data_IF_525663862131
#
_entry.id   IF_525663862131
#
_cell.length_a   1.000
_cell.length_b   1.000
_cell.length_c   1.000
_cell.angle_alpha   90.00
_cell.angle_beta   90.00
_cell.angle_gamma   90.00
#
_symmetry.space_group_name_H-M   'P 1'
#
loop_
_entity.id
_entity.type
_entity.pdbx_description
1 polymer ?
#
# COMPACT_ATOMS: atom_id res chain seq x y z
N UNK A 1 -64.46 -23.27 -27.10
CA UNK A 1 -63.98 -23.82 -28.75
C UNK A 1 -62.30 -24.07 -28.16
N UNK A 2 -62.28 -25.12 -28.10
CA UNK A 2 -61.82 -26.37 -29.33
C UNK A 2 -60.34 -26.47 -30.03
N UNK A 3 -59.50 -27.70 -29.37
CA UNK A 3 -57.71 -27.34 -29.91
C UNK A 3 -57.67 -27.92 -31.37
N UNK A 4 -56.58 -27.49 -31.72
CA UNK A 4 -55.93 -28.51 -33.15
C UNK A 4 -54.31 -28.31 -32.78
N UNK A 5 -53.77 -29.14 -32.74
CA UNK A 5 -52.24 -29.44 -33.01
C UNK A 5 -52.50 -30.26 -34.38
N UNK A 6 -51.58 -29.69 -35.93
CA UNK A 6 -50.89 -30.40 -36.81
C UNK A 6 -49.75 -30.33 -37.07
N UNK A 7 -49.31 -31.77 -37.41
CA UNK A 7 -47.90 -32.06 -37.52
C UNK A 7 -47.06 -32.09 -38.53
N UNK A 8 -45.87 -31.50 -38.84
CA UNK A 8 -45.01 -32.36 -39.73
C UNK A 8 -45.22 -32.38 -41.40
N UNK A 9 -44.10 -32.05 -42.10
CA UNK A 9 -42.91 -32.40 -42.92
C UNK A 9 -42.15 -31.61 -43.44
N UNK A 10 -41.18 -31.59 -43.52
CA UNK A 10 -39.58 -32.13 -44.50
C UNK A 10 -39.71 -30.76 -45.81
N UNK A 11 -38.51 -30.10 -46.21
CA UNK A 11 -37.92 -29.65 -47.29
C UNK A 11 -36.48 -29.17 -47.20
N UNK A 12 -35.62 -29.49 -47.92
CA UNK A 12 -34.19 -29.50 -47.78
C UNK A 12 -33.70 -27.99 -47.90
N UNK A 13 -32.38 -27.83 -47.18
CA UNK A 13 -31.64 -26.55 -47.88
C UNK A 13 -30.11 -26.54 -47.06
N UNK A 14 -29.11 -27.39 -47.70
CA UNK A 14 -27.74 -27.12 -47.14
C UNK A 14 -26.80 -26.09 -47.15
N UNK A 15 -26.48 -26.21 -46.14
CA UNK A 15 -24.81 -25.65 -46.19
C UNK A 15 -23.63 -25.58 -45.32
N UNK A 16 -23.01 -26.57 -45.01
CA UNK A 16 -22.02 -26.84 -44.14
C UNK A 16 -20.54 -27.32 -44.77
N UNK A 17 -19.67 -27.18 -44.35
CA UNK A 17 -18.16 -27.36 -44.63
C UNK A 17 -17.17 -26.45 -43.32
N UNK A 18 -16.60 -26.84 -42.29
CA UNK A 18 -16.10 -28.07 -42.08
C UNK A 18 -14.13 -26.76 -41.93
N UNK A 19 -13.78 -26.79 -41.33
CA UNK A 19 -12.43 -26.32 -40.73
C UNK A 19 -11.93 -27.84 -41.47
N UNK A 20 -10.22 -27.53 -41.62
CA UNK A 20 -8.99 -28.41 -41.85
C UNK A 20 -8.13 -27.75 -41.67
N UNK A 21 -7.12 -28.52 -40.78
CA UNK A 21 -6.04 -28.61 -40.25
C UNK A 21 -5.30 -28.87 -41.87
N UNK A 22 -4.04 -28.61 -42.30
CA UNK A 22 -2.65 -29.05 -42.77
C UNK A 22 -1.30 -28.50 -42.15
N UNK A 23 -0.46 -29.13 -42.46
CA UNK A 23 0.39 -29.28 -41.85
C UNK A 23 1.41 -29.30 -43.44
N UNK A 24 2.55 -28.74 -43.46
CA UNK A 24 3.58 -28.71 -44.42
C UNK A 24 4.89 -28.41 -44.04
N UNK A 25 6.04 -29.68 -44.42
CA UNK A 25 7.38 -29.59 -43.65
C UNK A 25 8.13 -29.01 -45.18
N UNK A 26 9.41 -28.31 -44.94
CA UNK A 26 10.31 -28.97 -45.86
C UNK A 26 11.93 -28.48 -45.06
N UNK A 27 12.78 -29.41 -44.96
CA UNK A 27 13.94 -29.83 -44.29
C UNK A 27 15.04 -28.46 -45.20
N UNK A 28 16.23 -28.36 -44.92
CA UNK A 28 17.53 -29.12 -44.25
C UNK A 28 18.70 -27.82 -43.39
N UNK A 29 19.48 -28.54 -43.06
CA UNK A 29 19.99 -28.70 -41.80
C UNK A 29 21.46 -28.20 -41.11
N UNK A 30 21.61 -27.77 -39.76
CA UNK A 30 23.25 -27.63 -39.46
C UNK A 30 22.97 -27.72 -38.30
N UNK A 31 23.43 -28.37 -37.23
CA UNK A 31 24.38 -28.57 -36.45
C UNK A 31 24.85 -30.12 -35.18
N UNK A 32 25.96 -29.93 -35.12
CA UNK A 32 26.33 -31.07 -34.47
C UNK A 32 25.52 -31.52 -33.11
N UNK A 33 25.54 -32.84 -33.12
CA UNK A 33 25.49 -33.94 -31.97
C UNK A 33 26.56 -33.96 -31.18
N UNK A 34 26.13 -33.62 -29.87
CA UNK A 34 27.39 -34.21 -28.76
C UNK A 34 26.36 -35.11 -28.06
N UNK A 35 26.52 -36.19 -27.53
CA UNK A 35 26.13 -37.68 -26.93
C UNK A 35 26.39 -37.48 -25.38
N UNK A 36 24.50 -37.02 -24.77
CA UNK A 36 24.79 -37.30 -23.57
C UNK A 36 25.67 -38.56 -22.64
N UNK A 37 26.08 -38.09 -21.49
CA UNK A 37 26.51 -39.12 -20.37
C UNK A 37 25.65 -38.42 -19.05
N UNK A 38 25.24 -39.52 -18.40
CA UNK A 38 24.16 -39.26 -17.49
C UNK A 38 25.52 -38.99 -16.00
N UNK A 39 25.14 -37.99 -15.61
CA UNK A 39 25.54 -37.50 -14.33
C UNK A 39 25.10 -37.76 -13.51
N UNK A 40 25.84 -39.48 -12.51
CA UNK A 40 25.80 -39.92 -11.50
C UNK A 40 26.17 -38.57 -10.33
N UNK A 41 24.90 -38.42 -9.06
CA UNK A 41 24.93 -37.58 -8.03
C UNK A 41 25.69 -38.82 -7.28
N UNK A 42 27.17 -38.57 -6.65
CA UNK A 42 27.91 -39.52 -5.19
C UNK A 42 26.83 -38.85 -4.53
N UNK A 43 26.24 -39.86 -3.48
CA UNK A 43 25.81 -39.53 -2.08
C UNK A 43 27.29 -38.72 -0.92
N UNK A 44 27.38 -37.84 -0.61
CA UNK A 44 27.86 -37.90 0.80
C UNK A 44 28.01 -38.82 1.72
N UNK A 45 29.25 -39.63 2.27
CA UNK A 45 29.39 -40.22 3.25
C UNK A 45 28.77 -39.93 4.72
N UNK A 46 28.16 -40.67 5.23
CA UNK A 46 27.39 -40.81 6.64
C UNK A 46 28.97 -40.66 7.36
N UNK A 47 28.64 -39.42 8.45
CA UNK A 47 29.46 -39.73 9.42
C UNK A 47 28.67 -40.52 10.91
N UNK A 48 29.90 -40.88 11.70
CA UNK A 48 29.67 -41.98 12.74
C UNK A 48 28.95 -42.11 13.94
N UNK A 49 28.25 -42.58 14.52
CA UNK A 49 27.11 -42.77 15.22
C UNK A 49 27.90 -42.67 16.67
N UNK A 50 27.72 -41.74 17.39
CA UNK A 50 27.72 -41.72 19.12
C UNK A 50 26.17 -41.38 19.97
N UNK A 51 26.50 -41.87 20.75
CA UNK A 51 25.18 -43.02 21.66
C UNK A 51 23.94 -42.36 22.28
N UNK A 52 23.58 -42.87 22.09
CA UNK A 52 21.43 -42.63 22.96
C UNK A 52 21.49 -42.14 24.15
N UNK A 53 21.01 -40.68 24.35
CA UNK A 53 20.23 -40.56 25.48
C UNK A 53 18.80 -40.38 25.76
N UNK A 54 18.25 -41.04 26.39
CA UNK A 54 16.95 -40.66 25.94
C UNK A 54 16.72 -39.25 27.10
N UNK A 55 15.03 -38.66 26.46
CA UNK A 55 14.11 -37.80 27.39
C UNK A 55 14.54 -36.80 28.27
N UNK A 56 14.61 -35.76 27.99
CA UNK A 56 13.57 -34.89 28.27
C UNK A 56 13.03 -34.10 27.37
N UNK A 57 11.42 -33.89 27.11
CA UNK A 57 10.80 -33.13 26.82
C UNK A 57 10.27 -32.15 26.97
N UNK A 58 10.91 -30.82 27.66
CA UNK A 58 10.00 -29.74 27.90
C UNK A 58 10.13 -28.56 27.01
N UNK A 59 8.97 -28.03 26.77
CA UNK A 59 8.42 -27.30 26.13
C UNK A 59 8.81 -26.05 25.69
N UNK A 60 9.35 -25.79 24.69
CA UNK A 60 10.04 -24.78 23.94
C UNK A 60 9.11 -23.86 23.70
N UNK A 61 7.95 -23.12 24.84
CA UNK A 61 7.41 -21.86 24.52
C UNK A 61 7.23 -20.85 24.64
N UNK A 62 8.28 -20.42 25.59
CA UNK A 62 8.75 -18.99 25.95
C UNK A 62 10.12 -18.58 25.77
N UNK A 63 10.51 -18.74 24.72
CA UNK A 63 11.88 -18.26 24.69
C UNK A 63 12.72 -17.51 23.22
N UNK A 64 11.02 -16.64 22.89
CA UNK A 64 11.17 -15.55 21.89
C UNK A 64 10.79 -14.19 23.00
N UNK A 65 11.47 -13.90 23.58
CA UNK A 65 11.34 -12.33 24.23
C UNK A 65 12.60 -11.84 24.76
N UNK A 66 13.81 -12.15 23.72
CA UNK A 66 14.88 -11.50 24.20
C UNK A 66 14.83 -10.11 23.33
N UNK A 67 14.47 -8.76 24.08
CA UNK A 67 14.45 -7.78 23.52
C UNK A 67 16.05 -7.15 22.56
N UNK A 68 15.76 -7.71 21.45
CA UNK A 68 15.90 -6.71 20.03
C UNK A 68 16.12 -5.10 20.44
N UNK A 69 17.01 -4.58 21.44
CA UNK A 69 17.01 -3.27 20.95
C UNK A 69 17.05 -2.97 19.81
N UNK A 70 15.40 -2.84 18.80
CA UNK A 70 15.64 -2.35 17.29
C UNK A 70 16.11 -1.30 17.30
N UNK A 71 17.19 -0.72 16.79
CA UNK A 71 17.18 0.59 16.56
C UNK A 71 16.44 1.27 15.35
N UNK A 72 15.19 1.10 16.17
CA UNK A 72 14.02 1.54 15.12
C UNK A 72 14.56 3.01 15.18
N UNK A 73 13.91 3.49 13.78
CA UNK A 73 14.20 4.55 13.12
C UNK A 73 14.09 5.45 13.69
N UNK A 74 14.85 6.44 14.76
CA UNK A 74 14.89 6.70 16.12
C UNK A 74 13.98 8.36 16.22
N UNK A 75 12.25 7.69 15.94
CA UNK A 75 11.63 9.20 16.35
C UNK A 75 11.54 8.80 17.48
N UNK A 76 12.06 10.18 18.18
CA UNK A 76 11.30 9.96 20.04
C UNK A 76 10.29 11.29 19.75
N UNK A 77 9.53 11.40 20.36
CA UNK A 77 8.43 12.30 20.72
C UNK A 77 8.88 12.73 22.09
N UNK A 78 8.97 13.47 22.57
CA UNK A 78 8.92 13.82 24.20
C UNK A 78 7.48 14.08 24.67
N UNK A 79 7.56 13.43 25.64
CA UNK A 79 5.91 13.30 26.66
C UNK A 79 4.93 14.30 26.72
N UNK A 80 5.74 15.58 26.91
CA UNK A 80 4.98 16.56 27.29
C UNK A 80 4.49 17.52 25.73
N UNK A 81 5.59 17.18 24.64
CA UNK A 81 5.34 17.21 23.26
C UNK A 81 3.68 16.91 22.67
N UNK A 82 3.99 15.25 22.94
CA UNK A 82 2.85 14.45 22.31
C UNK A 82 1.38 14.40 23.23
N UNK A 83 1.62 14.65 24.18
CA UNK A 83 0.63 15.28 25.22
C UNK A 83 -0.18 16.46 24.74
N UNK A 84 0.79 17.66 24.48
CA UNK A 84 0.29 19.01 24.28
C UNK A 84 -0.41 18.37 22.82
N UNK A 85 0.47 18.03 21.58
CA UNK A 85 -0.27 17.08 20.53
C UNK A 85 -1.48 16.43 20.64
N UNK A 86 -2.02 15.77 21.08
CA UNK A 86 -3.21 14.99 21.49
C UNK A 86 -4.32 15.78 22.17
N UNK A 87 -3.60 16.67 23.16
CA UNK A 87 -4.82 17.75 23.97
C UNK A 87 -5.36 18.79 23.03
N UNK A 88 -4.15 19.06 21.69
CA UNK A 88 -4.98 20.01 21.01
C UNK A 88 -5.58 19.53 19.61
N UNK A 89 -5.26 18.21 19.45
CA UNK A 89 -6.35 17.67 18.48
C UNK A 89 -7.59 17.53 18.57
N UNK A 90 -8.40 17.54 17.83
CA UNK A 90 -9.76 17.36 17.21
C UNK A 90 -9.88 16.26 16.60
N UNK A 91 -10.28 14.77 17.26
CA UNK A 91 -10.52 14.08 17.08
C UNK A 91 -11.98 13.56 15.80
N UNK A 92 -11.81 13.06 14.69
CA UNK A 92 -13.34 12.74 13.76
C UNK A 92 -13.67 11.10 14.45
N UNK A 93 -14.59 11.36 15.42
CA UNK A 93 -15.29 10.21 15.88
C UNK A 93 -16.09 9.53 14.53
N UNK A 94 -15.80 8.43 14.20
CA UNK A 94 -16.77 7.35 13.17
C UNK A 94 -17.58 6.62 13.85
N UNK A 95 -18.49 5.63 13.40
CA UNK A 95 -19.59 4.90 13.96
C UNK A 95 -18.50 3.60 13.27
N UNK A 96 -17.65 3.44 12.88
CA UNK A 96 -17.04 2.39 12.43
C UNK A 96 -16.86 1.06 13.27
N UNK A 97 -17.61 0.21 13.16
CA UNK A 97 -17.29 -1.05 14.13
C UNK A 97 -15.83 -1.95 13.40
N UNK A 98 -14.73 -1.68 13.79
CA UNK A 98 -13.23 -2.13 13.45
C UNK A 98 -13.41 -3.96 13.39
N UNK A 99 -14.91 -4.71 14.43
CA UNK A 99 -13.96 -5.98 14.75
C UNK A 99 -15.08 -6.72 13.13
N UNK A 100 -15.67 -5.51 12.67
CA UNK A 100 -16.71 -6.36 11.41
C UNK A 100 -16.26 -5.99 10.03
N UNK A 101 -14.44 -5.84 10.53
CA UNK A 101 -13.72 -5.96 9.49
C UNK A 101 -12.77 -7.19 9.29
N UNK A 102 -13.38 -7.95 10.42
CA UNK A 102 -12.71 -9.33 10.27
C UNK A 102 -13.35 -10.36 8.95
N UNK A 103 -14.50 -9.91 8.88
CA UNK A 103 -15.07 -10.91 7.93
C UNK A 103 -14.59 -10.78 6.30
N UNK A 104 -13.76 -10.05 6.00
CA UNK A 104 -13.08 -9.79 4.27
C UNK A 104 -12.14 -9.66 4.03
N UNK A 105 -11.06 -10.92 4.83
CA UNK A 105 -9.49 -10.24 4.67
C UNK A 105 -8.77 -11.87 4.89
N UNK A 106 -8.02 -11.39 4.54
CA UNK A 106 -6.66 -12.55 4.72
C UNK A 106 -5.64 -12.25 6.18
N UNK A 107 -6.11 -11.32 7.06
CA UNK A 107 -5.01 -10.88 7.70
C UNK A 107 -4.04 -10.48 7.61
N UNK A 108 -3.04 -10.26 6.06
CA UNK A 108 -1.83 -9.36 6.02
C UNK A 108 -2.48 -8.49 4.66
N UNK A 109 -3.32 -8.86 3.92
CA UNK A 109 -3.55 -7.90 3.09
C UNK A 109 -5.58 -7.75 2.77
N UNK A 110 -5.77 -6.62 1.91
CA UNK A 110 -7.40 -6.85 1.73
C UNK A 110 -8.04 -7.66 0.56
N UNK A 111 -9.24 -7.62 0.90
CA UNK A 111 -9.85 -7.92 -0.47
C UNK A 111 -10.96 -7.13 -1.21
N UNK A 112 -10.36 -7.18 -2.25
CA UNK A 112 -11.00 -6.43 -3.66
C UNK A 112 -12.50 -6.00 -3.38
N UNK A 113 -13.23 -5.26 -3.04
CA UNK A 113 -14.31 -5.25 -2.52
C UNK A 113 -14.88 -3.80 -3.06
N UNK A 114 -14.31 -3.23 -4.42
CA UNK A 114 -15.40 -2.11 -5.08
C UNK A 114 -16.52 -2.26 -5.59
N UNK A 115 -17.19 -1.33 -5.79
CA UNK A 115 -18.42 -1.66 -6.32
C UNK A 115 -18.25 -1.74 -8.38
N UNK A 116 -18.41 -2.07 -8.98
CA UNK A 116 -18.43 -2.37 -10.59
C UNK A 116 -18.34 -0.99 -11.21
N UNK A 117 -19.54 -0.10 -10.87
CA UNK A 117 -19.73 0.85 -11.70
C UNK A 117 -18.70 2.11 -10.83
N UNK A 118 -18.29 2.16 -9.48
CA UNK A 118 -17.02 2.91 -8.95
C UNK A 118 -15.58 3.21 -9.49
N UNK A 119 -15.78 1.75 -10.30
CA UNK A 119 -14.25 2.07 -10.63
C UNK A 119 -13.98 2.68 -11.84
N UNK A 120 -14.63 3.25 -12.29
CA UNK A 120 -14.78 4.08 -13.60
C UNK A 120 -15.10 5.40 -13.56
N UNK A 121 -15.65 5.77 -12.29
CA UNK A 121 -15.99 7.50 -11.93
C UNK A 121 -15.40 8.49 -11.06
N UNK A 122 -14.92 9.49 -11.15
CA UNK A 122 -14.59 10.54 -10.63
C UNK A 122 -15.78 11.18 -9.91
N UNK A 123 -15.33 11.55 -8.21
CA UNK A 123 -16.65 12.63 -8.13
C UNK A 123 -16.06 14.42 -8.04
N UNK A 124 -17.33 15.13 -7.87
CA UNK A 124 -17.09 16.04 -7.28
C UNK A 124 -17.01 16.41 -5.87
N UNK A 125 -16.60 17.08 -5.26
CA UNK A 125 -17.23 17.80 -3.58
C UNK A 125 -18.37 18.09 -3.70
N UNK A 126 -19.38 18.75 -4.72
CA UNK A 126 -20.75 19.00 -4.58
C UNK A 126 -21.21 17.60 -4.56
N UNK A 127 -21.45 16.27 -5.82
CA UNK A 127 -21.91 15.39 -5.70
C UNK A 127 -21.88 14.16 -4.31
N UNK A 128 -20.63 14.65 -3.05
CA UNK A 128 -20.51 13.77 -2.19
C UNK A 128 -20.98 14.46 -0.72
N UNK A 129 -20.96 16.12 -0.56
CA UNK A 129 -21.67 16.59 0.47
C UNK A 129 -22.90 17.70 0.56
N UNK A 130 -23.42 17.95 -1.01
CA UNK A 130 -24.51 18.82 -1.05
C UNK A 130 -25.57 17.50 -0.05
N UNK A 131 -26.49 18.99 0.48
CA UNK A 131 -28.08 18.85 0.98
C UNK A 131 -28.98 17.50 0.05
N UNK A 132 -28.93 17.83 -1.25
CA UNK A 132 -29.26 17.13 -2.39
C UNK A 132 -28.44 15.86 -3.02
N UNK A 133 -27.31 15.53 -2.51
CA UNK A 133 -26.75 14.41 -2.29
C UNK A 133 -27.36 13.25 -2.08
N UNK A 134 -27.11 11.65 -2.61
CA UNK A 134 -27.22 10.36 -2.36
C UNK A 134 -26.47 10.39 -1.08
N UNK A 135 -25.30 11.06 -0.79
CA UNK A 135 -24.16 10.19 -0.37
C UNK A 135 -24.05 10.77 1.10
N UNK A 136 -24.57 12.47 1.30
CA UNK A 136 -24.52 13.12 2.08
C UNK A 136 -23.02 13.59 3.24
N UNK A 137 -22.12 12.90 2.89
CA UNK A 137 -20.93 12.50 3.29
C UNK A 137 -20.42 13.89 4.36
N UNK A 138 -20.50 13.77 5.45
CA UNK A 138 -19.64 14.85 6.31
C UNK A 138 -18.19 15.31 5.67
N UNK A 139 -18.24 16.66 5.46
CA UNK A 139 -16.85 17.07 5.19
C UNK A 139 -16.22 17.70 6.61
N UNK A 140 -14.84 17.44 6.88
CA UNK A 140 -13.56 17.45 7.33
C UNK A 140 -12.90 18.28 7.40
N UNK A 141 -12.76 19.74 7.95
CA UNK A 141 -12.22 20.69 7.40
C UNK A 141 -10.45 20.92 7.82
N UNK A 142 -9.71 21.36 6.77
CA UNK A 142 -8.52 21.08 6.86
C UNK A 142 -7.47 22.45 8.26
N UNK A 143 -7.43 22.29 9.21
CA UNK A 143 -7.46 23.46 10.40
C UNK A 143 -6.19 23.06 11.28
N UNK A 144 -6.24 21.83 11.61
CA UNK A 144 -5.50 20.79 13.15
C UNK A 144 -4.85 19.33 12.71
N UNK A 145 -4.26 19.04 13.33
CA UNK A 145 -4.17 17.74 13.37
C UNK A 145 -5.08 16.57 13.69
N UNK A 146 -6.17 15.88 13.03
CA UNK A 146 -6.90 15.19 13.47
C UNK A 146 -7.05 13.45 13.20
N UNK A 147 -6.70 13.06 14.42
CA UNK A 147 -6.73 11.64 14.46
C UNK A 147 -8.23 11.02 13.94
N UNK A 148 -8.55 10.43 13.19
CA UNK A 148 -9.56 9.74 12.98
C UNK A 148 -9.83 8.37 13.84
N UNK A 149 -10.79 8.12 14.78
CA UNK A 149 -11.36 6.88 16.06
C UNK A 149 -12.24 6.56 15.33
N UNK A 150 -12.27 5.03 16.28
CA UNK A 150 -13.85 4.49 16.23
C UNK A 150 -14.36 4.58 17.03
N UNK A 151 -15.22 3.63 17.09
CA UNK A 151 -16.20 4.09 18.63
C UNK A 151 -15.95 4.14 19.89
N UNK A 152 -14.89 2.73 19.90
CA UNK A 152 -13.57 2.74 21.55
C UNK A 152 -12.29 3.77 21.12
N UNK A 153 -12.35 5.06 20.63
CA UNK A 153 -12.04 5.95 20.78
C UNK A 153 -10.08 5.57 20.17
N UNK A 154 -9.73 4.18 19.41
CA UNK A 154 -9.15 3.89 19.04
C UNK A 154 -8.71 4.44 17.47
N UNK A 155 -7.23 4.86 17.51
CA UNK A 155 -6.79 6.12 16.63
C UNK A 155 -6.47 5.13 15.29
N UNK A 156 -7.11 4.83 14.47
CA UNK A 156 -6.91 4.18 12.80
C UNK A 156 -6.64 5.10 11.55
N UNK A 157 -6.36 6.19 12.03
CA UNK A 157 -5.90 7.33 10.77
C UNK A 157 -5.51 8.54 11.55
N UNK A 158 -5.40 9.30 10.54
CA UNK A 158 -4.79 10.67 10.97
C UNK A 158 -4.79 11.64 9.71
N UNK A 159 -5.41 12.98 10.09
CA UNK A 159 -4.96 14.10 8.90
C UNK A 159 -3.83 14.81 9.71
N UNK A 160 -2.59 15.01 8.80
CA UNK A 160 -1.45 15.94 9.72
C UNK A 160 -1.00 16.84 9.01
N UNK A 161 -1.03 18.06 10.03
CA UNK A 161 -1.00 19.69 9.06
C UNK A 161 0.92 19.48 8.35
N UNK A 162 1.56 20.36 7.72
CA UNK A 162 2.81 20.49 7.73
C UNK A 162 3.35 21.19 9.32
N UNK A 163 4.98 20.67 9.10
CA UNK A 163 5.26 21.43 10.72
C UNK A 163 5.33 22.87 10.75
N UNK A 164 5.42 23.15 12.11
CA UNK A 164 4.78 24.87 12.20
C UNK A 164 5.88 25.46 12.48
N UNK A 165 6.12 26.62 12.03
CA UNK A 165 7.48 27.44 11.94
C UNK A 165 7.63 28.15 13.57
N UNK A 166 9.40 27.69 13.40
CA UNK A 166 10.19 28.16 14.80
C UNK A 166 9.65 29.27 15.50
N UNK A 167 9.03 28.59 16.70
CA UNK A 167 8.50 29.30 17.87
C UNK A 167 7.59 29.69 18.16
N UNK A 168 6.56 28.57 17.24
CA UNK A 168 5.28 27.88 18.04
C UNK A 168 4.16 28.82 17.58
N UNK A 169 4.70 30.29 17.66
CA UNK A 169 3.22 30.90 17.40
C UNK A 169 2.99 31.39 16.01
N UNK A 170 3.59 30.92 14.89
CA UNK A 170 3.89 31.02 13.62
C UNK A 170 2.78 30.19 12.95
N UNK A 171 2.43 30.19 11.78
CA UNK A 171 1.66 29.26 10.87
C UNK A 171 2.64 28.10 10.33
N UNK A 172 2.32 27.54 9.00
CA UNK A 172 2.96 26.38 8.67
C UNK A 172 4.32 26.46 8.46
N UNK A 173 5.52 26.04 8.47
CA UNK A 173 6.65 26.10 8.33
C UNK A 173 6.94 26.95 6.93
N UNK A 174 7.51 28.28 6.48
CA UNK A 174 7.39 28.35 5.03
C UNK A 174 8.70 27.30 3.94
N UNK A 175 9.63 27.17 4.48
CA UNK A 175 10.82 26.04 4.31
C UNK A 175 10.00 24.82 3.90
N UNK A 176 9.36 24.21 4.81
CA UNK A 176 8.34 22.60 4.56
C UNK A 176 7.43 22.91 3.08
N UNK A 177 6.83 24.21 3.24
CA UNK A 177 5.85 24.21 2.49
C UNK A 177 6.70 24.48 0.81
N UNK A 178 7.47 25.23 1.32
CA UNK A 178 8.61 25.35 -0.14
C UNK A 178 8.73 23.99 -1.06
N UNK A 179 9.47 23.29 0.39
CA UNK A 179 9.86 22.06 -0.06
C UNK A 179 8.93 20.92 -1.30
N UNK A 180 7.20 21.22 -0.27
CA UNK A 180 6.02 20.29 -0.98
C UNK A 180 5.84 21.24 -2.44
N UNK A 181 6.44 22.65 -2.87
CA UNK A 181 6.24 22.94 -4.10
C UNK A 181 6.94 22.62 -5.03
N UNK A 182 8.31 22.01 -4.69
CA UNK A 182 9.70 21.64 -5.09
C UNK A 182 9.58 20.20 -5.39
N UNK A 183 8.75 19.58 -4.70
CA UNK A 183 8.37 18.17 -5.25
C UNK A 183 7.58 17.99 -6.25
N UNK A 184 6.44 19.03 -6.29
CA UNK A 184 5.46 19.27 -7.24
C UNK A 184 6.00 19.34 -8.51
N UNK A 185 6.82 20.19 -8.79
CA UNK A 185 7.99 20.88 -9.95
C UNK A 185 8.54 19.67 -10.48
N UNK A 186 9.25 19.12 -9.64
CA UNK A 186 10.19 17.29 -9.84
C UNK A 186 9.21 16.44 -10.31
N UNK A 187 8.56 16.39 -9.86
CA UNK A 187 7.43 15.59 -11.08
C UNK A 187 7.01 15.91 -12.04
N UNK A 188 6.44 17.32 -11.88
CA UNK A 188 5.94 17.87 -13.38
C UNK A 188 6.66 18.05 -14.58
N UNK A 189 8.27 18.50 -14.14
CA UNK A 189 9.29 18.25 -15.09
C UNK A 189 9.99 17.56 -15.48
N UNK A 190 9.78 16.14 -15.22
CA UNK A 190 10.13 14.73 -15.45
C UNK A 190 9.32 13.99 -15.64
N UNK A 191 8.07 14.09 -15.75
CA UNK A 191 7.36 13.27 -16.40
C UNK A 191 7.27 12.51 -17.82
N UNK A 192 7.19 13.53 -18.25
CA UNK A 192 7.61 13.64 -20.02
C UNK A 192 9.20 12.73 -20.14
N UNK A 193 9.97 12.21 -19.07
CA UNK A 193 11.27 11.38 -19.15
C UNK A 193 10.87 9.81 -18.98
N UNK A 194 9.84 9.92 -17.83
CA UNK A 194 9.56 8.31 -17.59
C UNK A 194 8.40 8.30 -18.52
N UNK A 195 7.63 8.73 -18.77
CA UNK A 195 6.40 8.43 -19.70
C UNK A 195 6.38 8.70 -21.11
N UNK A 196 7.25 8.43 -21.94
CA UNK A 196 7.61 8.51 -23.70
C UNK A 196 7.94 7.59 -24.16
N UNK A 197 7.39 7.34 -25.37
CA UNK A 197 7.98 6.46 -26.44
C UNK A 197 9.26 6.76 -26.94
N UNK A 198 10.20 5.49 -27.45
CA UNK A 198 11.37 5.62 -27.65
C UNK A 198 11.21 6.70 -29.03
N UNK A 199 10.92 7.05 -29.77
CA UNK A 199 10.55 8.40 -30.42
C UNK A 199 10.58 9.87 -29.91
N UNK A 200 10.37 9.18 -28.52
CA UNK A 200 10.25 10.78 -27.83
C UNK A 200 8.52 11.36 -27.42
N UNK A 201 7.93 11.39 -28.10
CA UNK A 201 6.69 11.41 -27.84
C UNK A 201 5.88 10.82 -26.88
N UNK A 202 5.37 12.02 -25.85
CA UNK A 202 4.59 11.52 -24.61
C UNK A 202 3.52 10.25 -24.71
N UNK A 203 3.67 9.60 -23.99
CA UNK A 203 2.93 8.22 -23.91
C UNK A 203 1.39 8.55 -23.06
N UNK A 204 0.50 8.34 -23.32
CA UNK A 204 -0.58 8.25 -22.51
C UNK A 204 -0.60 7.18 -21.15
N UNK A 205 -1.02 7.75 -20.02
CA UNK A 205 -1.24 7.32 -18.99
C UNK A 205 -2.04 5.93 -19.03
N UNK A 206 -1.40 4.74 -18.74
CA UNK A 206 -2.54 3.24 -18.64
C UNK A 206 -3.68 3.51 -17.54
N UNK A 207 -4.84 3.05 -17.55
CA UNK A 207 -5.39 3.43 -16.62
C UNK A 207 -5.38 1.91 -15.93
N UNK A 208 -4.83 2.46 -14.07
CA UNK A 208 -5.07 1.17 -13.55
C UNK A 208 -5.90 1.21 -12.38
N UNK A 209 -6.40 0.10 -11.19
CA UNK A 209 -7.22 0.14 -10.35
C UNK A 209 -7.78 1.50 -9.97
N UNK A 210 -6.94 2.76 -9.74
CA UNK A 210 -6.65 3.94 -8.83
C UNK A 210 -7.14 5.31 -10.11
N UNK A 211 -7.20 4.75 -11.28
CA UNK A 211 -7.85 5.85 -12.30
C UNK A 211 -6.41 5.53 -13.30
N UNK A 212 -6.58 7.02 -14.19
CA UNK A 212 -6.00 7.27 -15.34
C UNK A 212 -4.90 8.33 -15.27
N UNK A 213 -3.97 8.07 -14.39
CA UNK A 213 -2.70 9.25 -13.99
C UNK A 213 -0.99 8.80 -14.74
N UNK A 214 -0.12 9.28 -14.57
CA UNK A 214 1.00 8.57 -14.66
C UNK A 214 1.60 8.01 -13.17
N UNK A 215 2.21 7.06 -13.30
CA UNK A 215 2.44 6.94 -11.48
C UNK A 215 3.78 5.86 -11.99
N UNK A 216 4.61 5.85 -10.51
CA UNK A 216 5.86 5.22 -10.43
C UNK A 216 6.03 5.00 -9.05
N UNK A 217 6.04 3.77 -9.36
CA UNK A 217 6.11 2.75 -7.36
C UNK A 217 7.88 2.59 -7.51
N UNK A 218 8.43 2.84 -6.16
CA UNK A 218 10.05 2.56 -6.02
C UNK A 218 10.40 1.83 -4.53
N UNK A 219 11.45 1.02 -4.10
CA UNK A 219 11.16 0.78 -2.83
C UNK A 219 10.82 -1.31 -3.01
N UNK A 220 11.08 -1.06 -1.87
CA UNK A 220 11.02 -2.83 -1.28
C UNK A 220 9.44 -3.37 -1.51
N UNK A 221 9.30 -4.17 -2.13
CA UNK A 221 7.94 -5.53 -2.13
C UNK A 221 8.03 -6.73 -2.20
N UNK A 222 7.09 -7.15 -2.12
CA UNK A 222 6.60 -8.99 -1.60
C UNK A 222 5.62 -8.90 -2.39
N UNK A 223 5.33 -9.94 -3.44
CA UNK A 223 3.99 -10.44 -3.67
C UNK A 223 4.13 -10.56 -5.06
N UNK A 224 3.03 -11.14 -5.54
CA UNK A 224 3.05 -11.18 -7.25
C UNK A 224 3.84 -12.44 -7.69
N UNK A 225 4.01 -13.49 -6.76
CA UNK A 225 4.79 -14.78 -7.29
C UNK A 225 6.51 -14.33 -7.50
N UNK A 226 7.09 -13.54 -6.56
CA UNK A 226 8.50 -13.26 -6.01
C UNK A 226 8.45 -14.41 -5.03
N UNK A 227 9.59 -14.91 -5.25
CA UNK A 227 10.28 -15.84 -4.05
C UNK A 227 11.05 -15.24 -2.96
N UNK A 228 11.39 -13.96 -2.97
CA UNK A 228 11.62 -13.09 -2.19
C UNK A 228 11.43 -11.73 -1.75
N UNK A 229 11.55 -10.90 -0.76
CA UNK A 229 11.55 -9.48 -0.68
C UNK A 229 12.57 -9.09 -1.73
N UNK A 230 12.18 -8.26 -2.43
CA UNK A 230 12.94 -7.20 -3.50
C UNK A 230 12.73 -6.23 -3.62
N UNK A 231 13.84 -5.13 -4.12
CA UNK A 231 13.58 -3.70 -4.33
C UNK A 231 12.30 -3.96 -6.19
N UNK A 232 11.56 -2.84 -6.24
CA UNK A 232 11.31 -2.75 -7.57
C UNK A 232 12.33 -2.84 -8.57
N UNK A 233 11.92 -3.69 -9.53
CA UNK A 233 12.56 -3.01 -10.75
C UNK A 233 12.26 -2.36 -11.85
N UNK A 234 13.54 -1.39 -12.32
CA UNK A 234 13.32 -0.42 -13.24
C UNK A 234 14.59 -0.10 -14.52
N UNK A 235 14.29 0.14 -15.36
CA UNK A 235 15.56 0.39 -16.16
C UNK A 235 16.51 0.94 -16.19
N UNK A 236 17.78 1.51 -16.32
CA UNK A 236 18.60 1.97 -16.24
C UNK A 236 17.98 3.51 -15.94
N UNK A 237 17.15 4.02 -16.81
CA UNK A 237 17.20 4.91 -17.14
C UNK A 237 16.24 5.65 -15.85
N UNK A 238 15.13 5.15 -16.02
CA UNK A 238 13.79 5.18 -15.08
C UNK A 238 14.63 4.98 -13.56
N UNK A 239 15.44 3.82 -13.24
CA UNK A 239 15.96 4.07 -11.63
C UNK A 239 16.90 5.45 -12.01
N UNK A 240 17.76 6.03 -13.08
CA UNK A 240 18.60 7.54 -12.82
C UNK A 240 17.63 8.41 -11.91
N UNK A 241 16.40 8.76 -12.39
CA UNK A 241 15.70 10.01 -12.28
C UNK A 241 15.05 9.45 -10.57
N UNK A 242 14.89 8.41 -10.55
CA UNK A 242 13.84 7.93 -9.41
C UNK A 242 14.67 8.18 -8.23
N UNK A 243 15.80 7.70 -8.46
CA UNK A 243 17.51 7.61 -7.30
C UNK A 243 17.21 9.20 -7.06
N UNK A 244 17.67 10.57 -8.10
CA UNK A 244 17.05 11.20 -7.84
C UNK A 244 16.57 12.26 -7.31
N UNK A 245 14.74 11.65 -7.21
CA UNK A 245 13.71 11.90 -6.20
C UNK A 245 13.86 11.11 -4.73
N UNK A 246 14.48 9.87 -4.75
CA UNK A 246 15.01 9.58 -3.22
C UNK A 246 16.37 10.27 -2.66
N UNK A 247 17.09 10.84 -3.22
CA UNK A 247 18.10 11.41 -2.94
C UNK A 247 17.71 13.20 -2.24
N UNK A 248 16.36 14.10 -2.91
CA UNK A 248 16.03 14.98 -2.94
C UNK A 248 15.84 15.36 -1.82
N UNK A 249 15.80 16.02 -1.02
CA UNK A 249 15.85 17.23 0.59
C UNK A 249 14.29 16.94 0.71
N UNK A 250 13.61 17.50 -0.19
CA UNK A 250 12.37 18.14 -0.48
C UNK A 250 11.25 16.95 -0.15
N UNK A 251 12.29 15.59 -1.18
CA UNK A 251 11.22 13.68 -0.15
C UNK A 251 11.11 13.72 0.63
N UNK A 252 12.53 13.82 1.02
CA UNK A 252 12.88 13.32 2.29
C UNK A 252 12.33 14.05 3.09
N UNK A 253 12.22 15.18 3.59
CA UNK A 253 11.42 15.64 4.38
C UNK A 253 10.07 15.18 4.49
N UNK A 254 9.20 15.25 3.39
CA UNK A 254 7.82 14.51 3.06
C UNK A 254 7.78 13.20 3.92
N UNK A 255 8.58 12.33 3.51
CA UNK A 255 9.17 10.94 3.96
C UNK A 255 9.08 10.83 5.27
N UNK A 256 10.31 11.83 5.81
CA UNK A 256 9.89 11.97 7.25
C UNK A 256 9.05 12.32 8.37
N UNK A 257 8.01 13.39 7.82
CA UNK A 257 7.08 13.95 8.39
C UNK A 257 5.96 13.22 8.36
N UNK A 258 5.84 12.32 7.57
CA UNK A 258 4.66 11.20 7.60
C UNK A 258 5.08 10.57 8.38
N UNK A 259 6.45 9.69 8.70
CA UNK A 259 6.49 8.65 9.16
C UNK A 259 6.76 9.32 11.02
N UNK A 260 6.99 10.88 11.17
CA UNK A 260 7.00 11.23 12.50
C UNK A 260 5.46 11.14 12.92
N UNK A 261 4.54 11.29 11.94
CA UNK A 261 3.10 11.54 12.21
C UNK A 261 2.65 10.05 12.78
N UNK A 262 3.15 9.11 11.75
CA UNK A 262 2.67 7.36 12.15
C UNK A 262 3.02 7.29 13.72
N UNK A 263 4.38 7.96 13.73
CA UNK A 263 4.85 7.07 15.32
C UNK A 263 3.91 8.11 16.46
N UNK A 264 3.72 9.16 16.34
CA UNK A 264 3.32 10.75 16.82
C UNK A 264 1.58 9.03 17.40
N UNK A 265 0.56 8.81 16.40
CA UNK A 265 -0.75 8.37 16.67
C UNK A 265 -0.58 7.05 16.48
N UNK A 266 0.16 5.86 16.06
CA UNK A 266 0.13 4.42 16.27
C UNK A 266 1.89 3.88 16.93
N UNK A 267 2.17 4.26 18.09
CA UNK A 267 3.52 4.08 18.25
C UNK A 267 3.94 2.17 18.24
N UNK A 268 2.81 1.96 18.71
CA UNK A 268 2.91 0.34 18.60
C UNK A 268 3.24 -0.23 17.27
N UNK A 269 1.76 0.08 16.47
CA UNK A 269 2.18 -0.06 14.73
C UNK A 269 3.59 0.04 14.53
N UNK A 270 3.95 1.44 14.55
CA UNK A 270 5.09 1.71 13.79
C UNK A 270 6.34 0.47 14.50
N UNK A 271 6.10 0.37 15.86
CA UNK A 271 7.60 -0.55 16.62
C UNK A 271 7.47 -1.71 15.62
N UNK A 272 6.05 -2.44 15.49
CA UNK A 272 5.92 -3.47 14.41
C UNK A 272 6.55 -3.65 13.01
N UNK A 273 6.28 -2.37 12.50
CA UNK A 273 6.83 -2.28 11.15
C UNK A 273 8.30 -1.98 11.01
N UNK A 274 8.89 -1.52 12.45
CA UNK A 274 10.57 -1.37 12.17
C UNK A 274 10.69 -3.17 12.69
N UNK A 275 10.32 -3.75 13.64
CA UNK A 275 10.76 -4.77 13.66
C UNK A 275 10.82 -5.81 12.11
N UNK A 276 9.71 -5.36 11.47
CA UNK A 276 9.50 -5.92 10.34
C UNK A 276 10.48 -5.40 9.13
N UNK A 277 11.01 -4.69 9.24
CA UNK A 277 11.88 -3.77 8.49
C UNK A 277 13.16 -4.41 8.63
N UNK A 278 13.57 -4.65 10.19
CA UNK A 278 14.53 -5.16 10.72
C UNK A 278 14.96 -6.95 10.29
N UNK A 279 13.98 -7.21 10.44
CA UNK A 279 13.91 -8.77 10.18
C UNK A 279 14.28 -9.17 8.59
N UNK A 280 13.39 -8.07 7.62
CA UNK A 280 13.66 -8.39 6.02
C UNK A 280 15.47 -7.89 5.73
N UNK A 281 15.68 -6.84 6.38
CA UNK A 281 17.01 -6.33 6.32
C UNK A 281 18.27 -7.92 6.30
N UNK A 282 17.82 -8.46 7.77
CA UNK A 282 18.58 -9.67 8.35
C UNK A 282 18.79 -10.55 7.20
N UNK A 283 17.14 -10.91 6.76
CA UNK A 283 17.53 -12.22 5.89
C UNK A 283 17.90 -11.65 4.13
N UNK A 284 17.98 -10.73 3.95
CA UNK A 284 18.59 -10.18 2.83
C UNK A 284 19.23 -8.94 3.29
N UNK A 285 20.46 -9.28 3.33
CA UNK A 285 21.65 -7.60 3.49
C UNK A 285 21.95 -7.14 2.67
N UNK A 286 21.48 -7.01 1.12
CA UNK A 286 22.14 -6.44 0.32
C UNK A 286 20.88 -5.35 -0.34
N UNK A 287 19.20 -5.86 0.66
CA UNK A 287 18.61 -4.65 0.49
C UNK A 287 18.59 -3.38 1.28
N UNK A 288 18.21 -2.30 0.47
CA UNK A 288 18.74 -0.99 0.73
C UNK A 288 17.03 -0.52 0.88
N UNK A 289 17.11 0.35 1.88
CA UNK A 289 15.59 1.41 2.38
C UNK A 289 15.50 2.74 1.09
N UNK A 290 14.52 3.34 0.88
CA UNK A 290 14.39 4.71 0.01
C UNK A 290 14.41 5.37 0.54
N UNK A 291 14.60 5.96 2.08
CA UNK A 291 14.79 7.07 2.80
C UNK A 291 15.21 6.60 4.40
N UNK A 292 16.31 6.64 4.73
CA UNK A 292 17.34 6.22 5.73
C UNK A 292 15.79 6.92 7.26
N UNK A 293 14.88 7.71 7.06
CA UNK A 293 14.32 7.98 8.13
C UNK A 293 12.79 7.83 8.10
N UNK A 294 12.24 6.98 7.08
CA UNK A 294 11.11 6.58 6.77
C UNK A 294 10.78 5.14 7.39
N UNK A 295 9.30 4.94 7.73
CA UNK A 295 9.17 3.38 8.51
C UNK A 295 8.73 2.80 7.59
N UNK A 296 8.52 3.40 6.00
CA UNK A 296 7.79 2.84 5.01
C UNK A 296 8.46 2.06 4.24
N UNK A 297 8.58 0.23 3.53
CA UNK A 297 9.06 -0.26 2.76
C UNK A 297 9.50 0.58 1.07
N UNK A 298 8.31 1.14 0.85
CA UNK A 298 7.99 1.67 -0.72
C UNK A 298 7.34 2.99 -0.93
N UNK A 299 7.46 3.21 -1.58
CA UNK A 299 6.75 4.80 -1.91
C UNK A 299 5.69 5.06 -3.51
N UNK A 300 5.30 5.42 -3.91
CA UNK A 300 4.93 6.16 -5.30
C UNK A 300 4.91 7.59 -5.31
N UNK A 301 5.48 8.10 -6.24
CA UNK A 301 4.95 9.14 -7.31
C UNK A 301 3.83 9.35 -8.11
N UNK A 302 2.96 9.87 -7.47
CA UNK A 302 2.07 10.18 -8.46
C UNK A 302 1.83 11.58 -9.35
N UNK A 303 2.00 11.34 -10.57
CA UNK A 303 2.17 12.41 -11.32
C UNK A 303 0.87 12.90 -11.79
N UNK A 304 1.18 14.37 -12.57
CA UNK A 304 0.17 15.05 -13.06
C UNK A 304 -0.18 15.23 -14.75
N UNK A 305 -1.14 15.78 -14.83
CA UNK A 305 -1.23 17.66 -14.04
C UNK A 305 -2.08 17.31 -13.07
N UNK A 306 -3.07 16.42 -13.16
CA UNK A 306 -4.49 16.40 -12.53
C UNK A 306 -4.05 14.78 -12.34
N UNK A 307 -3.81 14.24 -10.99
CA UNK A 307 -3.64 12.90 -9.93
C UNK A 307 -5.60 12.85 -9.40
N UNK A 308 -6.31 12.47 -10.28
CA UNK A 308 -7.62 11.86 -9.71
C UNK A 308 -7.62 10.26 -9.53
N UNK A 309 -8.00 9.66 -8.51
CA UNK A 309 -8.47 8.44 -8.30
C UNK A 309 -10.16 8.64 -8.34
N UNK A 310 -10.25 6.93 -8.93
CA UNK A 310 -11.39 6.69 -8.64
C UNK A 310 -11.35 5.92 -7.24
N UNK A 311 -13.00 5.50 -6.94
CA UNK A 311 -12.67 4.83 -5.78
C UNK A 311 -12.08 3.21 -5.43
N UNK A 312 -11.40 2.95 -4.80
CA UNK A 312 -9.81 1.69 -4.70
C UNK A 312 -10.04 1.28 -3.30
N UNK A 313 -8.82 0.56 -3.28
CA UNK A 313 -8.20 -0.23 -2.35
C UNK A 313 -6.92 -0.33 -2.67
N UNK A 314 -6.04 -0.06 -1.78
CA UNK A 314 -4.34 -0.79 -2.12
C UNK A 314 -4.48 -2.01 -1.24
N UNK A 315 -5.37 -3.18 -1.85
CA UNK A 315 -5.95 -3.90 -1.38
C UNK A 315 -4.46 -4.86 -0.66
N UNK A 316 -3.19 -5.10 -1.35
CA UNK A 316 -2.09 -5.42 -1.32
C UNK A 316 -0.70 -4.94 -0.28
N UNK A 317 -1.23 -3.89 0.11
CA UNK A 317 -1.00 -2.82 1.66
C UNK A 317 -0.72 -3.99 2.97
N UNK A 318 -0.20 -3.83 3.75
CA UNK A 318 -0.37 -4.50 5.17
C UNK A 318 -1.76 -4.04 5.80
N UNK A 319 -2.73 -4.96 5.77
CA UNK A 319 -4.17 -4.81 6.31
C UNK A 319 -4.36 -3.89 7.62
N UNK A 320 -3.51 -4.23 8.89
CA UNK A 320 -3.54 -3.18 9.52
C UNK A 320 -2.65 -2.09 9.60
N UNK A 321 -1.38 -1.92 8.75
CA UNK A 321 -1.25 -1.25 7.88
C UNK A 321 -1.58 0.43 7.98
N UNK A 322 -1.29 1.59 8.11
CA UNK A 322 -1.19 2.64 7.55
C UNK A 322 0.06 3.40 6.40
N UNK A 323 -0.71 3.87 5.34
CA UNK A 323 -0.13 4.27 4.37
C UNK A 323 -0.34 5.78 4.37
N UNK A 324 0.46 6.78 3.97
CA UNK A 324 0.73 8.02 4.15
C UNK A 324 0.69 8.42 2.79
N UNK A 325 -0.61 10.23 2.52
CA UNK A 325 -0.58 10.22 1.26
C UNK A 325 -0.53 11.68 1.42
N UNK A 326 0.82 12.04 0.63
CA UNK A 326 0.92 13.70 0.68
C UNK A 326 0.46 14.41 -0.76
N UNK A 327 -0.37 15.28 -0.10
CA UNK A 327 -1.18 16.27 -1.50
C UNK A 327 -0.04 17.03 -1.57
N UNK A 328 0.05 17.33 -3.47
CA UNK A 328 0.94 18.40 -3.55
C UNK A 328 0.22 19.16 -5.14
N UNK A 329 0.70 20.12 -5.19
CA UNK A 329 0.43 20.97 -6.43
C UNK A 329 -0.39 22.39 -5.93
N UNK A 330 -0.76 22.72 -7.44
CA UNK A 330 -1.95 24.13 -6.83
C UNK A 330 -3.00 23.98 -7.02
N UNK A 331 -3.95 24.07 -6.15
CA UNK A 331 -5.65 23.70 -6.45
C UNK A 331 -6.00 24.24 -5.15
N UNK A 332 -7.02 25.18 -5.21
CA UNK A 332 -8.38 25.43 -4.22
C UNK A 332 -8.75 24.34 -3.31
N UNK A 333 -8.11 23.14 -2.24
CA UNK A 333 -8.26 22.59 -1.50
C UNK A 333 -9.95 22.66 -0.82
N UNK A 334 -10.79 24.02 -1.04
CA UNK A 334 -11.90 24.00 -0.56
C UNK A 334 -12.84 23.50 -1.58
N UNK A 335 -12.53 23.81 -2.79
CA UNK A 335 -13.27 23.22 -3.72
C UNK A 335 -12.63 22.20 -4.53
N UNK A 336 -11.89 21.69 -4.30
CA UNK A 336 -11.53 19.80 -4.85
C UNK A 336 -10.76 19.53 -4.37
N UNK A 337 -9.95 18.33 -4.96
CA UNK A 337 -8.71 17.56 -4.46
C UNK A 337 -9.21 16.86 -2.81
N UNK A 338 -10.11 16.81 -2.46
CA UNK A 338 -10.44 16.49 -0.76
C UNK A 338 -10.25 14.93 -0.93
N UNK A 339 -10.01 14.37 0.10
CA UNK A 339 -9.55 12.48 0.25
C UNK A 339 -11.09 12.32 0.61
N UNK A 340 -11.50 11.51 0.53
CA UNK A 340 -12.95 10.29 0.24
C UNK A 340 -12.55 9.31 0.68
N UNK A 341 -13.26 9.04 2.26
CA UNK A 341 -13.20 7.85 2.92
C UNK A 341 -14.34 7.36 2.62
N UNK A 342 -14.99 6.16 1.73
CA UNK A 342 -16.58 6.06 1.28
C UNK A 342 -16.78 5.28 2.64
N UNK A 343 -16.23 3.88 3.15
CA UNK A 343 -16.76 3.20 4.21
C UNK A 343 -17.27 4.08 5.51
N UNK A 344 -16.59 5.43 5.21
CA UNK A 344 -16.98 6.29 6.74
C UNK A 344 -18.12 7.11 6.66
N UNK A 345 -18.36 7.58 4.96
CA UNK A 345 -18.90 9.14 5.13
C UNK A 345 -18.25 10.02 5.37
N UNK A 346 -17.27 10.15 4.70
CA UNK A 346 -16.49 11.04 5.22
C UNK A 346 -15.83 11.90 4.06
N UNK A 347 -15.85 13.29 3.36
CA UNK A 347 -14.56 14.25 2.89
C UNK A 347 -13.89 14.74 3.65
N UNK A 348 -12.75 14.41 3.09
CA UNK A 348 -11.34 15.40 4.02
C UNK A 348 -10.94 16.19 3.71
N UNK A 349 -10.90 17.76 3.69
CA UNK A 349 -9.58 18.37 2.97
C UNK A 349 -8.51 18.05 3.16
N UNK A 350 -7.85 17.91 1.58
CA UNK A 350 -6.30 17.80 1.96
C UNK A 350 -5.40 18.79 1.52
N UNK A 351 -5.20 19.91 1.82
CA UNK A 351 -4.27 21.39 1.30
C UNK A 351 -2.54 20.51 0.33
N UNK A 352 -1.76 21.38 -0.04
CA UNK A 352 -1.15 20.67 -0.59
C UNK A 352 0.24 21.00 0.73
N UNK A 353 0.52 20.37 0.84
CA UNK A 353 2.07 20.14 1.78
C UNK A 353 1.14 18.98 3.31
N UNK A 354 0.09 18.86 3.20
CA UNK A 354 -0.73 18.19 4.30
C UNK A 354 -0.47 16.15 3.97
N UNK A 355 -0.53 15.70 5.22
CA UNK A 355 -0.84 14.41 4.67
C UNK A 355 -1.53 13.59 5.38
N UNK A 356 -2.12 12.51 5.09
CA UNK A 356 -3.06 11.30 5.19
C UNK A 356 -2.43 10.20 5.77
N UNK A 357 -2.63 9.35 6.95
CA UNK A 357 -2.18 8.63 7.31
C UNK A 357 -3.42 7.69 7.47
N UNK A 358 -3.70 6.71 6.70
CA UNK A 358 -4.94 5.60 6.36
C UNK A 358 -4.47 4.40 6.10
N UNK A 359 -5.21 3.25 6.54
CA UNK A 359 -5.09 1.82 6.56
C UNK A 359 -5.97 1.59 4.62
N UNK A 360 -5.25 2.20 3.88
CA UNK A 360 -5.78 2.28 2.91
C UNK A 360 -6.08 0.65 1.87
N UNK A 361 -5.40 -0.49 3.02
CA UNK A 361 -5.42 -1.69 2.58
C UNK A 361 -7.60 -2.09 2.61
N UNK A 362 -7.90 -1.43 3.69
CA UNK A 362 -9.45 -1.79 3.89
C UNK A 362 -10.35 -0.58 3.41
N UNK A 363 -9.79 0.53 3.86
CA UNK A 363 -10.27 1.84 3.59
C UNK A 363 -11.17 2.11 2.32
N UNK A 364 -11.80 1.81 1.60
CA UNK A 364 -12.54 2.62 0.25
C UNK A 364 -12.12 4.25 -0.14
N UNK A 365 -11.33 4.58 -0.23
CA UNK A 365 -11.15 5.49 -0.78
C UNK A 365 -11.06 6.13 -2.50
N UNK A 366 -10.73 7.38 -2.28
CA UNK A 366 -10.41 8.09 -3.45
C UNK A 366 -10.26 9.40 -3.18
N UNK A 367 -9.99 10.54 -4.38
CA UNK A 367 -9.81 12.12 -4.34
C UNK A 367 -10.87 12.56 -4.66
N UNK A 368 -11.23 13.70 -4.79
CA UNK A 368 -12.43 14.60 -5.55
C UNK A 368 -11.55 15.03 -6.68
N UNK A 369 -12.37 15.48 -7.89
CA UNK A 369 -11.50 16.02 -8.84
C UNK A 369 -11.72 17.53 -8.37
N UNK A 370 -10.76 18.17 -9.17
CA UNK A 370 -9.96 19.35 -9.19
C UNK A 370 -10.83 20.18 -10.88
N UNK A 371 -9.97 21.90 -10.65
CA UNK A 371 -10.71 22.48 -11.62
C UNK A 371 -9.65 22.29 -12.92
N UNK A 372 -10.16 22.43 -14.51
CA UNK A 372 -9.52 22.32 -15.40
C UNK A 372 -7.87 22.59 -15.64
N UNK A 373 -7.76 23.86 -14.73
CA UNK A 373 -6.25 24.90 -14.87
C UNK A 373 -5.65 24.51 -13.69
N UNK A 374 -6.02 23.16 -12.62
CA UNK A 374 -5.34 23.49 -11.45
C UNK A 374 -4.58 22.45 -11.24
N UNK A 375 -3.42 21.84 -10.65
CA UNK A 375 -2.67 21.17 -10.84
C UNK A 375 -2.56 20.29 -9.53
N UNK A 376 -2.74 19.16 -9.49
CA UNK A 376 -2.35 18.00 -8.03
C UNK A 376 -1.53 16.82 -8.57
N UNK A 377 -0.33 16.46 -7.71
CA UNK A 377 0.20 15.04 -7.77
C UNK A 377 -0.07 14.85 -6.00
N UNK A 378 0.63 13.48 -5.87
CA UNK A 378 0.71 13.44 -4.62
C UNK A 378 2.03 12.07 -4.43
N UNK A 379 2.20 12.20 -3.40
CA UNK A 379 3.29 11.45 -2.86
C UNK A 379 2.92 10.42 -1.41
N UNK A 380 3.09 9.34 -2.17
CA UNK A 380 2.32 8.17 -0.98
C UNK A 380 3.39 7.34 -0.67
N UNK A 381 3.76 6.56 0.43
CA UNK A 381 4.36 5.73 1.26
C UNK A 381 3.48 4.73 1.73
N UNK A 382 4.20 3.25 1.40
CA UNK A 382 3.50 2.23 2.10
C UNK A 382 3.98 1.26 1.98
N UNK A 383 3.57 -0.13 2.57
CA UNK A 383 4.20 -1.25 2.86
C UNK A 383 3.67 -2.48 2.71
N UNK A 384 3.91 -3.35 1.49
CA UNK A 384 3.40 -4.06 1.27
C UNK A 384 2.59 -5.47 2.53
N UNK A 385 1.72 -6.27 1.97
CA UNK A 385 1.53 -7.06 3.59
C UNK A 385 2.14 -8.21 3.42
N UNK A 386 2.49 -8.70 1.99
CA UNK A 386 3.53 -9.59 1.66
C UNK A 386 5.02 -9.58 2.39
N UNK A 387 4.94 -8.58 2.87
CA UNK A 387 6.26 -8.40 3.77
C UNK A 387 6.09 -8.78 5.22
N UNK A 388 5.11 -8.41 5.98
CA UNK A 388 4.99 -8.94 6.91
C UNK A 388 4.83 -10.98 7.12
N UNK A 389 3.85 -10.55 6.28
CA UNK A 389 3.45 -12.20 5.88
C UNK A 389 4.34 -13.32 5.71
N UNK A 390 5.74 -12.55 5.13
CA UNK A 390 7.12 -13.25 5.04
C UNK A 390 7.74 -13.11 6.17
N UNK A 391 7.89 -12.56 7.14
CA UNK A 391 8.44 -12.22 8.50
C UNK A 391 7.98 -13.64 9.26
N UNK A 392 6.45 -13.21 9.62
CA UNK A 392 5.60 -13.84 9.90
C UNK A 392 5.57 -16.01 9.87
N UNK A 393 6.03 -16.10 8.41
CA UNK A 393 6.76 -17.02 8.01
C UNK A 393 7.90 -17.85 8.39
N UNK A 394 8.88 -16.90 9.18
CA UNK A 394 10.35 -17.31 9.05
C UNK A 394 11.03 -17.10 7.88
N UNK A 395 10.29 -16.65 6.92
CA UNK A 395 11.20 -16.53 5.57
C UNK A 395 10.48 -17.25 4.71
N UNK A 396 9.70 -18.50 4.96
CA UNK A 396 9.20 -19.30 4.15
C UNK A 396 8.46 -19.20 3.21
N UNK A 397 8.66 -19.54 1.92
CA UNK A 397 7.20 -19.00 1.08
C UNK A 397 5.86 -19.95 1.23
N UNK A 398 4.87 -19.62 1.04
CA UNK A 398 3.59 -20.90 1.47
C UNK A 398 3.78 -21.93 0.64
N UNK A 399 4.16 -21.49 -0.89
CA UNK A 399 4.13 -22.18 -2.20
C UNK A 399 5.30 -23.89 -1.69
N UNK A 400 5.98 -23.34 -0.95
CA UNK A 400 7.02 -24.37 -0.26
C UNK A 400 7.28 -24.68 0.57
N UNK A 401 5.99 -24.82 1.42
CA UNK A 401 5.33 -25.92 2.73
C UNK A 401 4.76 -26.51 2.69
N UNK A 402 5.26 -27.60 3.42
CA UNK A 402 3.87 -28.84 3.37
C UNK A 402 2.92 -28.17 3.95
N UNK A 403 2.00 -29.69 4.10
CA UNK A 403 0.92 -29.20 4.14
C UNK A 403 0.56 -28.56 5.77
N UNK A 404 1.02 -29.19 6.62
CA UNK A 404 0.95 -29.23 7.74
C UNK A 404 1.81 -27.62 8.66
N UNK A 405 3.00 -27.15 8.05
CA UNK A 405 3.26 -25.59 8.02
C UNK A 405 2.34 -24.67 7.68
N UNK A 406 1.62 -25.23 6.38
CA UNK A 406 1.12 -24.34 5.58
C UNK A 406 -0.65 -24.29 6.35
N UNK A 407 -1.01 -25.10 6.93
CA UNK A 407 -1.95 -25.15 7.89
C UNK A 407 -1.80 -24.46 9.07
N UNK A 408 -0.58 -24.79 9.89
CA UNK A 408 -0.15 -23.78 10.66
C UNK A 408 -0.32 -22.09 10.56
N UNK A 409 0.21 -21.67 9.48
CA UNK A 409 0.52 -20.38 8.90
C UNK A 409 -0.99 -19.82 8.66
N UNK A 410 -1.89 -20.65 8.13
CA UNK A 410 -3.16 -20.02 7.78
C UNK A 410 -4.03 -20.31 9.19
N UNK A 411 -4.04 -20.86 9.82
CA UNK A 411 -4.16 -20.62 11.40
C UNK A 411 -3.50 -18.83 12.21
N UNK A 412 -2.25 -19.18 12.37
CA UNK A 412 -1.94 -17.68 12.93
C UNK A 412 -2.32 -16.70 11.85
N UNK A 413 -2.52 -16.79 10.41
CA UNK A 413 -3.45 -15.59 9.87
C UNK A 413 -4.64 -15.21 9.89
N UNK A 414 -5.40 -16.13 10.42
CA UNK A 414 -6.68 -16.17 10.83
C UNK A 414 -6.62 -15.53 12.39
N UNK A 415 -6.19 -16.07 13.22
CA UNK A 415 -5.93 -15.71 14.73
C UNK A 415 -5.20 -14.04 14.28
N UNK A 416 -4.54 -13.72 13.36
CA UNK A 416 -3.83 -12.28 13.72
C UNK A 416 -5.28 -11.28 13.02
N UNK A 417 -6.12 -11.85 12.40
CA UNK A 417 -7.04 -10.83 11.99
C UNK A 417 -7.87 -10.24 13.18
N UNK A 418 -7.68 -10.95 14.61
CA UNK A 418 -8.49 -10.82 16.11
C UNK A 418 -7.38 -9.36 16.57
N UNK A 419 -5.94 -10.19 16.59
CA UNK A 419 -5.04 -9.27 17.38
C UNK A 419 -4.44 -8.10 16.27
N UNK A 420 -4.78 -7.69 15.25
CA UNK A 420 -3.96 -6.56 14.64
C UNK A 420 -4.58 -5.23 14.63
N UNK A 421 -5.87 -5.30 15.32
CA UNK A 421 -6.37 -4.17 16.13
C UNK A 421 -5.45 -3.73 17.09
N UNK A 422 -5.17 -4.88 17.93
CA UNK A 422 -4.22 -4.07 19.47
C UNK A 422 -2.73 -3.69 18.77
N UNK A 423 -2.77 -3.38 17.92
CA UNK A 423 -1.42 -2.48 17.04
C UNK A 423 -1.79 -0.83 17.05
N UNK A 424 -3.08 -0.62 17.14
CA UNK A 424 -3.22 0.85 17.20
C UNK A 424 -3.49 1.32 18.38
N UNK A 425 -3.38 2.95 18.67
CA UNK A 425 -3.24 2.94 20.50
C UNK A 425 -4.56 3.75 20.22
N UNK A 426 -5.10 3.80 21.72
CA UNK A 426 -6.35 4.85 22.25
C UNK A 426 -5.92 6.23 22.29
N UNK A 427 -6.63 6.90 22.24
CA UNK A 427 -6.56 8.68 22.43
C UNK A 427 -5.70 8.86 23.81
N UNK A 428 -6.82 8.08 25.31
CA UNK A 428 -6.53 7.79 26.52
C UNK A 428 -5.02 7.42 26.61
N UNK A 429 -4.50 5.99 25.84
CA UNK A 429 -2.94 5.72 25.64
C UNK A 429 -2.49 6.74 25.70
N UNK A 430 -2.48 7.50 24.45
CA UNK A 430 -1.39 8.47 24.10
C UNK A 430 -1.58 9.69 25.13
N UNK A 431 -2.99 9.97 25.53
CA UNK A 431 -2.75 11.08 26.59
C UNK A 431 -1.91 10.75 28.06
N UNK A 432 -1.16 9.51 28.36
CA UNK A 432 -1.08 8.51 29.66
C UNK A 432 0.48 8.82 29.05
N UNK A 433 1.32 8.31 27.94
CA UNK A 433 2.61 8.22 27.57
C UNK A 433 3.25 8.53 27.78
#
# INVERSE_FOLDING_TARGET
MVKKNVRCRHGRGRNSVKAKSTSSAHSDPSIHSIPSQPFTFQSPLKPPLAPKVASHVKSHAHRASKHCRVDAVGYRVPAKHLERIVEQAAPVSTSLDTDRMHAYTSGYIGKERVAPRAADHTWSLNELVSPNSTFQFTLIPAEISRPIVDASQCVFGAVIPPPRAAGGSGGPDPTFLAATDECAKLLECNQSKLFKHRDGTPKTPRKHCQGIFAVEAVGVSFGGGQEYPKRIYHSEAHAKILNAFLAALCFIWLAQHASSGFFTWAPRLYAYYAQNKTCVEQENPGIHWNFARSIFACCTFNFGPQTVTVEHLDHLNYLFGWCAITALGKFNYCQGGHFVLWDLGLVVELPPGWTILVPSAYLCHSNTIIRVHETCYSFTQYTAGGLFRIVDNDGQIRHWMSEVELAEAKQKQRDRVLEGMNLYSTLDELRRA
#
